data_IF_934839630608
#
_entry.id   IF_934839630608
#
_cell.length_a   1.000
_cell.length_b   1.000
_cell.length_c   1.000
_cell.angle_alpha   90.00
_cell.angle_beta   90.00
_cell.angle_gamma   90.00
#
_symmetry.space_group_name_H-M   'P 1'
#
loop_
_entity.id
_entity.type
_entity.pdbx_description
1 polymer ?
#
# COMPACT_ATOMS: atom_id res chain seq x y z
N UNK A 1 75.18 -21.27 24.84
CA UNK A 1 73.90 -21.26 24.85
C UNK A 1 72.65 -20.38 25.29
N UNK A 2 72.88 -19.52 24.84
CA UNK A 2 72.29 -18.19 25.25
C UNK A 2 71.61 -17.55 24.34
N UNK A 3 71.34 -18.05 23.02
CA UNK A 3 70.92 -17.23 21.53
C UNK A 3 69.28 -18.00 20.82
N UNK A 4 69.06 -19.16 21.98
CA UNK A 4 68.00 -19.80 21.21
C UNK A 4 66.75 -19.67 21.85
N UNK A 5 66.87 -18.55 23.20
CA UNK A 5 65.36 -18.07 23.29
C UNK A 5 64.88 -16.89 23.08
N UNK A 6 65.77 -16.09 22.26
CA UNK A 6 65.01 -14.98 21.82
C UNK A 6 64.38 -15.27 20.39
N UNK A 7 64.86 -15.99 19.63
CA UNK A 7 63.92 -16.54 18.10
C UNK A 7 62.68 -16.54 18.66
N UNK A 8 62.20 -17.32 19.83
CA UNK A 8 60.71 -18.10 19.96
C UNK A 8 59.90 -16.83 20.58
N UNK A 9 60.36 -15.98 20.72
CA UNK A 9 59.35 -14.41 21.60
C UNK A 9 59.13 -14.14 19.69
N UNK A 10 60.14 -13.88 18.83
CA UNK A 10 59.38 -13.44 17.57
C UNK A 10 58.52 -13.88 16.80
N UNK A 11 58.29 -15.02 17.30
CA UNK A 11 57.04 -16.00 16.21
C UNK A 11 55.88 -15.96 16.58
N UNK A 12 55.82 -15.29 17.64
CA UNK A 12 54.53 -14.94 18.73
C UNK A 12 53.72 -14.02 18.38
N UNK A 13 54.29 -12.76 18.18
CA UNK A 13 53.92 -11.78 17.94
C UNK A 13 52.56 -10.80 16.10
N UNK A 14 53.00 -11.92 15.43
CA UNK A 14 52.63 -12.11 13.79
C UNK A 14 51.17 -12.60 13.79
N UNK A 15 50.65 -13.57 15.04
CA UNK A 15 49.12 -13.65 14.80
C UNK A 15 47.63 -13.35 15.58
N UNK A 16 48.16 -11.73 15.88
CA UNK A 16 47.15 -10.81 16.12
C UNK A 16 46.93 -9.54 15.58
N UNK A 17 46.53 -10.58 13.94
CA UNK A 17 45.72 -9.88 12.93
C UNK A 17 44.18 -9.53 13.95
N UNK A 18 43.74 -8.45 14.16
CA UNK A 18 42.39 -8.60 14.58
C UNK A 18 41.64 -8.53 13.27
N UNK A 19 40.85 -9.67 13.06
CA UNK A 19 40.04 -9.92 12.55
C UNK A 19 39.19 -8.98 12.41
N UNK A 20 38.97 -7.80 11.33
CA UNK A 20 38.37 -7.09 11.15
C UNK A 20 37.16 -7.44 10.78
N UNK A 21 36.40 -7.88 11.53
CA UNK A 21 35.12 -8.39 11.55
C UNK A 21 34.40 -7.44 10.37
N UNK A 22 34.48 -7.98 8.78
CA UNK A 22 33.37 -7.51 7.95
C UNK A 22 31.91 -7.32 8.83
N UNK A 23 31.78 -6.23 9.14
CA UNK A 23 30.23 -5.69 9.05
C UNK A 23 29.59 -6.58 8.11
N UNK A 24 29.41 -7.64 7.69
CA UNK A 24 28.73 -8.18 6.65
C UNK A 24 27.34 -7.30 7.27
N UNK A 25 26.90 -6.12 6.14
CA UNK A 25 25.64 -5.45 6.91
C UNK A 25 24.49 -6.63 6.61
N UNK A 26 23.40 -6.33 8.01
CA UNK A 26 22.87 -7.38 7.93
C UNK A 26 21.31 -6.91 6.44
N UNK A 27 21.15 -8.27 5.58
CA UNK A 27 19.70 -7.64 4.89
C UNK A 27 18.48 -8.39 5.76
N UNK A 28 17.54 -7.47 5.41
CA UNK A 28 16.30 -7.89 5.80
C UNK A 28 14.69 -7.68 4.97
N UNK A 29 14.02 -8.74 5.31
CA UNK A 29 12.77 -9.27 4.12
C UNK A 29 11.85 -8.41 5.02
N UNK A 30 10.71 -7.50 4.20
CA UNK A 30 9.52 -7.29 5.35
C UNK A 30 8.23 -7.23 4.10
N UNK A 31 7.24 -8.13 4.67
CA UNK A 31 5.94 -7.71 3.82
C UNK A 31 5.31 -6.39 4.11
N UNK A 32 5.16 -5.74 3.39
CA UNK A 32 5.12 -4.12 3.46
C UNK A 32 3.25 -4.00 4.15
N UNK A 33 2.78 -4.54 3.08
CA UNK A 33 1.15 -4.92 3.03
C UNK A 33 0.61 -5.71 4.44
N UNK A 34 1.29 -6.42 4.82
CA UNK A 34 1.23 -7.50 6.17
C UNK A 34 1.44 -6.48 6.97
N UNK A 35 2.36 -5.50 7.36
CA UNK A 35 3.05 -4.45 8.35
C UNK A 35 1.64 -3.61 8.14
N UNK A 36 1.17 -2.97 7.56
CA UNK A 36 0.29 -1.62 7.28
C UNK A 36 -0.79 -2.78 7.88
N UNK A 37 -1.43 -3.93 7.40
CA UNK A 37 -2.86 -4.22 7.92
C UNK A 37 -2.57 -5.00 9.30
N UNK A 38 -1.59 -5.41 9.94
CA UNK A 38 -0.80 -6.14 10.94
C UNK A 38 -0.91 -5.34 12.18
N UNK A 39 -1.08 -3.70 11.88
CA UNK A 39 -0.81 -2.76 12.61
C UNK A 39 -2.30 -2.50 13.29
N UNK A 40 -2.29 -1.58 14.61
CA UNK A 40 -3.94 -1.62 15.26
C UNK A 40 -4.51 -0.61 14.44
N UNK A 41 -3.57 0.56 14.03
CA UNK A 41 -4.14 1.45 12.90
C UNK A 41 -4.53 0.81 11.74
N UNK A 42 -4.07 -0.32 11.37
CA UNK A 42 -4.74 -1.02 10.11
C UNK A 42 -5.75 -1.50 10.15
N UNK A 43 -5.89 -2.21 11.56
CA UNK A 43 -6.66 -3.16 11.90
C UNK A 43 -8.46 -2.23 11.85
N UNK A 44 -7.46 -0.83 12.47
CA UNK A 44 -8.81 0.05 12.82
C UNK A 44 -9.43 0.47 11.36
N UNK A 45 -8.59 0.64 10.19
CA UNK A 45 -9.00 1.40 9.12
C UNK A 45 -9.62 0.39 8.63
N UNK A 46 -8.90 -1.41 8.60
CA UNK A 46 -9.91 -2.30 7.69
C UNK A 46 -11.39 -1.98 8.42
N UNK A 47 -11.62 -2.25 9.62
CA UNK A 47 -12.78 -2.49 9.94
C UNK A 47 -13.92 -1.29 9.86
N UNK A 48 -13.02 -0.02 9.77
CA UNK A 48 -13.78 1.28 8.95
C UNK A 48 -14.33 1.25 7.71
N UNK A 49 -13.40 0.42 6.90
CA UNK A 49 -13.56 0.06 5.26
C UNK A 49 -15.26 -0.94 5.34
N UNK A 50 -15.08 -1.71 6.45
CA UNK A 50 -15.85 -2.40 6.62
C UNK A 50 -17.55 -2.41 6.67
N UNK A 51 -17.11 -1.28 7.48
CA UNK A 51 -18.33 -0.99 8.51
C UNK A 51 -19.14 0.08 7.31
N UNK A 52 -18.01 0.69 6.55
CA UNK A 52 -18.70 1.46 5.15
C UNK A 52 -19.28 1.03 4.20
N UNK A 53 -18.39 -0.07 3.67
CA UNK A 53 -18.95 -1.00 2.39
C UNK A 53 -19.82 -2.17 2.26
N UNK A 54 -19.69 -2.74 3.59
CA UNK A 54 -20.86 -3.85 3.53
C UNK A 54 -21.76 -3.39 3.52
N UNK A 55 -22.41 -2.12 4.20
CA UNK A 55 -23.29 -1.92 3.42
C UNK A 55 -24.05 -1.56 2.21
N UNK A 56 -23.50 -1.05 1.38
CA UNK A 56 -23.54 -1.04 -0.02
C UNK A 56 -23.53 -1.98 -0.87
N UNK A 57 -22.10 -3.11 -0.70
CA UNK A 57 -22.25 -4.33 -1.21
C UNK A 57 -23.90 -4.88 -0.90
N UNK A 58 -23.93 -5.13 0.05
CA UNK A 58 -25.61 -5.75 0.17
C UNK A 58 -26.60 -5.32 -0.66
N UNK A 59 -26.66 -3.42 -0.73
CA UNK A 59 -27.54 -3.02 -1.48
C UNK A 59 -27.40 -3.47 -2.87
N UNK A 60 -26.06 -3.43 -3.36
CA UNK A 60 -25.89 -3.94 -4.59
C UNK A 60 -26.53 -5.69 -5.12
N UNK A 61 -25.86 -6.31 -4.44
CA UNK A 61 -26.53 -7.36 -4.16
C UNK A 61 -28.14 -7.80 -4.16
N UNK A 62 -29.06 -6.93 -3.64
CA UNK A 62 -29.83 -6.57 -3.27
C UNK A 62 -30.69 -6.46 -5.13
N UNK A 63 -30.27 -5.32 -5.39
CA UNK A 63 -30.49 -4.74 -7.09
C UNK A 63 -30.63 -5.79 -7.96
N UNK A 64 -29.52 -6.65 -7.74
CA UNK A 64 -29.17 -7.43 -8.55
C UNK A 64 -29.86 -8.58 -8.73
N UNK A 65 -30.61 -9.51 -7.66
CA UNK A 65 -31.84 -10.01 -7.28
C UNK A 65 -32.97 -9.53 -7.58
N UNK A 66 -33.25 -8.44 -7.44
CA UNK A 66 -34.37 -7.61 -8.47
C UNK A 66 -34.42 -7.36 -9.75
N UNK A 67 -33.34 -7.38 -9.75
CA UNK A 67 -33.17 -7.64 -12.05
C UNK A 67 -33.48 -8.77 -12.32
N UNK A 68 -33.04 -10.05 -11.89
CA UNK A 68 -33.12 -11.24 -11.71
C UNK A 68 -34.62 -11.62 -11.60
N UNK A 69 -35.43 -11.11 -10.80
CA UNK A 69 -36.94 -11.61 -10.43
C UNK A 69 -37.73 -10.89 -11.71
N UNK A 70 -37.12 -9.67 -11.96
CA UNK A 70 -37.69 -9.19 -13.53
C UNK A 70 -37.49 -9.59 -14.48
N UNK A 71 -36.42 -10.01 -14.68
CA UNK A 71 -35.89 -10.82 -15.88
C UNK A 71 -36.84 -12.15 -15.79
N UNK A 72 -37.07 -12.95 -14.69
CA UNK A 72 -37.91 -14.44 -14.65
C UNK A 72 -38.92 -13.91 -14.63
N UNK A 73 -39.75 -12.89 -14.39
CA UNK A 73 -41.12 -12.62 -14.90
C UNK A 73 -41.14 -12.02 -15.95
N UNK A 74 -40.49 -12.00 -16.94
CA UNK A 74 -40.24 -11.63 -18.64
C UNK A 74 -40.34 -12.83 -19.08
N UNK A 75 -39.54 -14.00 -18.59
CA UNK A 75 -38.94 -15.27 -19.07
C UNK A 75 -40.34 -16.35 -18.64
N UNK A 76 -41.10 -15.64 -17.69
CA UNK A 76 -42.57 -17.52 -17.24
C UNK A 76 -43.53 -16.07 -17.74
N UNK A 77 -43.28 -14.80 -18.26
CA UNK A 77 -44.59 -14.12 -18.56
C UNK A 77 -44.58 -14.82 -20.13
N UNK A 78 -43.30 -14.85 -20.64
CA UNK A 78 -43.97 -15.60 -22.53
C UNK A 78 -44.71 -15.04 -23.13
N UNK A 79 -46.20 -15.85 -23.58
CA UNK A 79 -47.03 -15.51 -24.84
C UNK A 79 -48.22 -15.02 -23.78
N UNK A 80 -48.41 -14.65 -22.76
CA UNK A 80 -49.00 -14.71 -21.49
C UNK A 80 -49.14 -13.31 -21.46
N UNK A 81 -48.47 -12.13 -21.60
CA UNK A 81 -47.56 -10.86 -21.10
C UNK A 81 -48.40 -10.23 -22.85
N UNK A 82 -48.80 -9.10 -22.58
CA UNK A 82 -49.33 -8.38 -23.39
C UNK A 82 -47.68 -7.55 -23.88
N UNK A 83 -47.76 -7.08 -25.39
CA UNK A 83 -46.68 -6.62 -25.56
C UNK A 83 -45.99 -5.39 -25.04
N UNK A 84 -47.58 -3.94 -24.41
CA UNK A 84 -46.73 -3.22 -24.00
C UNK A 84 -46.29 -3.94 -22.27
N UNK A 85 -47.24 -5.18 -21.71
CA UNK A 85 -46.27 -4.99 -20.65
C UNK A 85 -44.63 -6.05 -20.22
N UNK A 86 -44.48 -6.09 -21.89
CA UNK A 86 -43.20 -7.24 -22.03
C UNK A 86 -42.16 -5.98 -22.57
N UNK A 87 -43.05 -4.92 -23.15
CA UNK A 87 -41.99 -3.88 -23.59
C UNK A 87 -41.44 -3.07 -22.24
N UNK A 88 -42.35 -3.08 -21.19
CA UNK A 88 -41.82 -2.23 -19.84
C UNK A 88 -41.17 -2.78 -19.22
N UNK A 89 -41.42 -4.17 -18.95
CA UNK A 89 -40.74 -4.84 -17.97
C UNK A 89 -39.09 -4.79 -18.90
N UNK A 90 -38.93 -4.72 -20.28
CA UNK A 90 -37.61 -5.19 -20.66
C UNK A 90 -36.85 -3.46 -20.33
N UNK A 91 -37.64 -2.38 -20.24
CA UNK A 91 -37.11 -1.25 -20.45
C UNK A 91 -37.11 -0.73 -19.07
N UNK A 92 -37.79 -1.71 -17.96
CA UNK A 92 -37.26 -1.33 -16.37
C UNK A 92 -36.26 -2.10 -16.38
N UNK A 93 -35.81 -3.50 -16.65
CA UNK A 93 -34.49 -4.46 -16.32
C UNK A 93 -33.39 -3.45 -17.04
N UNK A 94 -33.64 -2.84 -18.15
CA UNK A 94 -32.27 -2.27 -18.77
C UNK A 94 -32.02 -0.99 -18.11
N UNK A 95 -33.22 -0.18 -17.79
CA UNK A 95 -32.75 0.83 -16.28
C UNK A 95 -31.60 0.53 -15.23
N UNK A 96 -32.77 -0.61 -14.72
CA UNK A 96 -32.21 -1.23 -13.33
C UNK A 96 -30.73 -1.66 -13.41
N UNK A 97 -30.49 -2.88 -14.81
CA UNK A 97 -28.72 -3.18 -14.94
C UNK A 97 -28.14 -2.00 -15.22
N UNK A 98 -28.20 -0.95 -16.16
CA UNK A 98 -27.33 0.36 -16.01
C UNK A 98 -27.00 1.02 -14.91
N UNK A 99 -27.97 1.20 -14.05
CA UNK A 99 -27.97 2.30 -12.83
C UNK A 99 -26.94 0.94 -12.09
N UNK A 100 -27.30 -0.51 -11.75
CA UNK A 100 -26.40 -1.11 -11.07
C UNK A 100 -25.13 -1.53 -11.39
N UNK A 101 -25.28 -1.54 -12.58
CA UNK A 101 -23.67 -0.81 -13.09
C UNK A 101 -23.02 0.33 -12.82
N UNK A 102 -23.23 1.24 -12.94
CA UNK A 102 -22.85 2.64 -12.82
C UNK A 102 -22.63 2.49 -11.31
N UNK A 103 -23.60 2.13 -9.85
CA UNK A 103 -23.29 1.89 -8.95
C UNK A 103 -22.28 1.24 -8.78
N UNK A 104 -22.07 0.50 -9.00
CA UNK A 104 -20.86 -0.62 -8.82
C UNK A 104 -19.35 -0.42 -9.43
N UNK A 105 -19.92 0.41 -10.65
CA UNK A 105 -18.06 1.01 -10.78
C UNK A 105 -17.74 2.37 -9.49
N UNK A 106 -19.16 2.96 -9.11
CA UNK A 106 -18.51 4.00 -8.29
C UNK A 106 -18.51 3.48 -7.07
N UNK A 107 -18.80 2.54 -6.47
CA UNK A 107 -18.43 1.75 -5.25
C UNK A 107 -17.16 1.31 -5.57
N UNK A 108 -16.63 0.50 -6.12
CA UNK A 108 -15.38 0.52 -6.59
C UNK A 108 -14.00 1.13 -6.50
N UNK A 109 -14.78 2.41 -7.43
CA UNK A 109 -13.65 3.63 -7.47
C UNK A 109 -13.81 4.02 -6.01
N UNK A 110 -14.71 3.71 -5.03
CA UNK A 110 -14.71 4.70 -3.40
C UNK A 110 -14.25 3.92 -2.90
N UNK A 111 -14.46 2.63 -3.14
CA UNK A 111 -13.31 1.87 -2.43
C UNK A 111 -11.70 1.93 -2.46
N UNK A 112 -11.36 1.73 -4.04
CA UNK A 112 -9.83 2.17 -4.29
C UNK A 112 -9.58 3.20 -3.34
N UNK A 113 -9.98 4.21 -3.65
CA UNK A 113 -9.72 5.71 -3.28
C UNK A 113 -9.16 5.46 -1.74
N UNK A 114 -10.51 4.67 -0.90
CA UNK A 114 -10.10 4.55 0.53
C UNK A 114 -9.03 3.23 1.11
N UNK A 115 -8.75 2.87 0.42
CA UNK A 115 -7.48 1.79 1.00
C UNK A 115 -5.97 2.43 0.16
N UNK A 116 -6.21 3.28 -0.84
CA UNK A 116 -5.04 3.85 -1.03
C UNK A 116 -4.74 4.90 0.12
N UNK A 117 -5.29 6.23 0.63
CA UNK A 117 -5.30 6.84 1.36
C UNK A 117 -4.88 6.26 2.50
N UNK A 118 -5.48 4.80 3.07
CA UNK A 118 -4.89 4.24 4.41
C UNK A 118 -3.48 4.19 3.71
N UNK A 119 -3.30 3.37 2.78
CA UNK A 119 -1.69 3.03 2.41
C UNK A 119 -0.88 3.86 2.48
N UNK A 120 -1.06 5.27 2.20
CA UNK A 120 -0.52 6.36 2.02
C UNK A 120 -0.13 6.56 3.30
N UNK A 121 -1.54 6.82 4.22
CA UNK A 121 -1.22 7.23 5.53
C UNK A 121 -0.57 6.77 6.70
N UNK A 122 -0.64 5.16 6.55
CA UNK A 122 0.18 4.24 7.36
C UNK A 122 1.52 4.15 6.64
N UNK A 123 1.44 3.99 5.77
CA UNK A 123 2.74 3.68 4.34
C UNK A 123 4.07 4.51 4.88
N UNK A 124 3.72 5.91 4.94
CA UNK A 124 4.59 6.72 5.53
C UNK A 124 5.28 6.68 6.92
N UNK A 125 4.20 6.46 8.22
CA UNK A 125 4.46 5.81 9.39
C UNK A 125 5.34 4.51 9.41
N UNK A 126 4.78 3.60 8.60
CA UNK A 126 5.30 1.95 9.00
C UNK A 126 6.94 2.42 8.05
N UNK A 127 7.39 3.30 6.98
CA UNK A 127 8.58 3.79 6.59
C UNK A 127 9.60 4.27 7.25
N UNK A 128 8.89 5.29 8.04
CA UNK A 128 10.10 5.91 9.05
C UNK A 128 9.86 4.85 10.27
N UNK A 129 9.29 4.04 10.63
CA UNK A 129 9.79 3.29 11.99
C UNK A 129 10.89 1.77 11.56
N UNK A 130 11.14 1.74 9.81
CA UNK A 130 11.67 0.66 9.14
C UNK A 130 12.91 1.54 8.94
N UNK A 131 13.00 2.75 8.34
CA UNK A 131 14.55 3.23 8.40
C UNK A 131 15.02 3.28 9.63
N UNK A 132 14.18 4.01 10.61
CA UNK A 132 14.88 3.91 12.67
C UNK A 132 15.62 2.64 12.79
N UNK A 133 14.51 1.26 12.44
CA UNK A 133 15.19 -0.29 12.61
C UNK A 133 15.89 -0.05 12.15
N UNK A 134 16.41 -0.27 10.48
CA UNK A 134 17.05 -0.74 9.85
C UNK A 134 18.48 -0.21 10.28
N UNK A 135 18.47 1.27 10.47
CA UNK A 135 19.86 2.26 11.26
C UNK A 135 20.48 1.05 12.50
N UNK A 136 19.42 1.19 13.35
CA UNK A 136 19.52 1.15 15.05
C UNK A 136 20.29 -0.35 14.47
N UNK A 137 19.97 -1.52 13.98
CA UNK A 137 20.36 -2.80 13.60
C UNK A 137 21.31 -3.48 12.81
N UNK A 138 21.73 -2.46 11.96
CA UNK A 138 22.34 -2.40 11.03
C UNK A 138 22.54 -3.44 9.84
N UNK A 139 21.09 -2.87 9.24
CA UNK A 139 20.70 -3.62 8.00
C UNK A 139 21.16 -2.80 6.89
N UNK A 140 21.82 -2.98 5.93
CA UNK A 140 22.41 -2.04 4.63
C UNK A 140 21.12 -2.40 3.54
N UNK A 141 20.23 -3.16 4.24
CA UNK A 141 19.13 -3.56 3.17
C UNK A 141 17.65 -4.07 3.19
N UNK A 142 16.81 -3.48 2.71
CA UNK A 142 15.73 -3.87 3.35
C UNK A 142 14.90 -4.51 2.25
N UNK A 143 14.11 -5.76 1.84
CA UNK A 143 13.45 -5.67 0.54
C UNK A 143 12.05 -6.15 1.01
N UNK A 144 11.27 -5.62 0.32
CA UNK A 144 9.90 -5.84 0.09
C UNK A 144 9.04 -7.00 -0.36
N UNK A 145 8.87 -7.59 0.26
CA UNK A 145 8.27 -9.02 -0.34
C UNK A 145 6.63 -9.39 -0.60
N UNK A 146 5.96 -7.89 -0.51
CA UNK A 146 4.51 -8.11 -0.26
C UNK A 146 3.59 -8.24 -1.74
N UNK A 147 5.08 -8.24 -2.93
CA UNK A 147 4.28 -8.46 -4.16
C UNK A 147 4.60 -9.48 -5.10
N UNK A 148 3.98 -10.46 -5.41
CA UNK A 148 4.65 -12.00 -6.23
C UNK A 148 5.56 -11.64 -7.54
N UNK A 149 5.85 -10.53 -7.60
CA UNK A 149 6.88 -10.55 -8.75
C UNK A 149 8.49 -10.52 -7.92
N UNK A 150 8.36 -10.10 -6.59
CA UNK A 150 9.20 -10.16 -6.11
C UNK A 150 10.55 -10.97 -6.00
N UNK A 151 11.48 -10.77 -6.62
CA UNK A 151 12.67 -11.98 -6.97
C UNK A 151 13.26 -12.53 -6.21
N UNK A 152 13.27 -12.47 -4.69
CA UNK A 152 13.50 -13.34 -3.57
C UNK A 152 13.14 -14.89 -3.58
N UNK A 153 13.57 -15.90 -4.21
CA UNK A 153 13.41 -17.20 -4.29
C UNK A 153 13.65 -17.98 -2.71
N UNK A 154 14.14 -17.57 -2.05
CA UNK A 154 14.37 -17.96 -0.32
C UNK A 154 14.92 -17.17 0.21
N UNK A 155 14.18 -16.60 1.53
CA UNK A 155 14.23 -16.13 2.69
C UNK A 155 14.87 -17.17 4.23
N UNK A 156 15.69 -16.47 5.08
CA UNK A 156 15.76 -17.25 6.51
C UNK A 156 14.62 -16.72 7.14
N UNK A 157 13.62 -17.26 8.06
CA UNK A 157 12.77 -16.82 9.00
C UNK A 157 13.75 -15.62 10.30
N UNK A 158 14.87 -15.57 10.06
CA UNK A 158 16.16 -14.82 10.78
C UNK A 158 16.10 -13.39 9.78
N UNK A 159 15.91 -13.70 8.43
CA UNK A 159 15.68 -11.79 8.06
C UNK A 159 14.60 -11.74 8.10
N UNK A 160 13.29 -11.76 8.53
CA UNK A 160 12.24 -11.34 8.52
C UNK A 160 11.64 -10.18 9.39
N UNK A 161 11.71 -9.15 8.94
CA UNK A 161 11.57 -8.04 10.05
C UNK A 161 9.81 -7.31 9.99
N UNK A 162 8.83 -8.38 9.75
CA UNK A 162 7.59 -7.77 9.55
C UNK A 162 6.86 -7.57 10.74
N UNK A 163 7.31 -8.69 11.69
CA UNK A 163 6.82 -8.73 13.19
C UNK A 163 7.45 -7.47 14.15
N UNK A 164 8.56 -7.32 14.09
CA UNK A 164 9.64 -6.46 14.59
C UNK A 164 8.82 -4.69 14.47
N UNK A 165 8.78 -4.90 13.36
CA UNK A 165 8.07 -3.04 12.52
C UNK A 165 6.76 -2.83 12.83
N UNK A 166 6.40 -4.01 12.96
CA UNK A 166 4.33 -4.00 13.85
C UNK A 166 4.36 -3.85 14.99
N UNK A 167 5.46 -4.27 15.64
CA UNK A 167 4.85 -3.74 17.31
C UNK A 167 5.59 -2.94 17.25
N UNK A 168 7.10 -2.34 16.89
CA UNK A 168 7.74 -0.97 16.76
C UNK A 168 6.67 0.30 16.71
N UNK A 169 5.73 0.14 15.05
CA UNK A 169 4.79 0.54 14.94
C UNK A 169 4.22 1.26 15.86
N UNK A 170 3.47 -0.09 16.77
CA UNK A 170 2.30 -0.11 17.89
C UNK A 170 2.60 0.54 18.88
N UNK A 171 3.98 0.57 19.41
CA UNK A 171 4.45 1.28 20.24
C UNK A 171 4.68 2.76 20.40
N UNK A 172 4.67 3.15 18.87
CA UNK A 172 4.92 4.83 18.79
C UNK A 172 3.92 6.01 20.05
N UNK A 173 4.39 6.79 20.27
CA UNK A 173 3.48 7.09 20.70
C UNK A 173 2.81 8.13 19.73
N UNK A 174 1.01 8.06 19.47
CA UNK A 174 0.66 8.64 18.83
C UNK A 174 0.79 9.82 18.04
N UNK A 175 1.53 10.06 17.42
CA UNK A 175 1.69 11.41 16.77
C UNK A 175 0.53 11.24 15.71
N UNK A 176 -0.18 12.67 15.53
CA UNK A 176 -1.29 12.81 14.44
C UNK A 176 -0.28 12.35 13.11
N UNK A 177 -0.88 11.77 12.14
CA UNK A 177 -0.25 11.38 10.77
C UNK A 177 0.82 12.41 10.61
N UNK A 178 2.21 12.07 10.33
CA UNK A 178 3.32 12.86 9.66
C UNK A 178 2.91 13.83 8.75
N UNK A 179 2.50 14.70 8.49
CA UNK A 179 1.95 15.15 7.01
C UNK A 179 2.65 14.68 5.84
N UNK A 180 2.60 14.23 4.86
CA UNK A 180 3.29 14.03 4.02
C UNK A 180 4.38 15.49 3.84
N UNK A 181 5.49 15.29 3.15
CA UNK A 181 6.69 16.13 3.23
C UNK A 181 5.79 17.00 2.08
N UNK A 182 5.37 17.96 1.91
CA UNK A 182 5.27 19.02 1.60
C UNK A 182 6.32 19.12 0.23
N UNK A 183 5.94 18.51 -1.01
CA UNK A 183 6.61 18.63 -2.00
C UNK A 183 6.59 20.12 -2.43
N UNK A 184 8.19 20.73 -2.27
CA UNK A 184 8.62 21.53 -1.97
C UNK A 184 7.77 22.82 -3.45
N UNK A 185 7.61 23.74 -2.64
CA UNK A 185 6.61 24.38 -3.83
C UNK A 185 7.43 25.34 -3.88
N UNK A 186 8.34 25.43 -5.43
CA UNK A 186 8.68 26.06 -6.31
C UNK A 186 8.20 27.53 -6.11
N UNK A 187 8.82 28.24 -5.32
CA UNK A 187 9.21 29.69 -5.02
C UNK A 187 8.58 30.15 -6.58
N UNK A 188 7.76 31.12 -6.78
CA UNK A 188 7.83 32.02 -7.96
C UNK A 188 8.52 33.39 -7.33
N UNK A 189 9.15 33.90 -8.36
CA UNK A 189 10.36 34.81 -8.08
C UNK A 189 11.36 35.51 -9.08
N UNK A 190 11.06 35.24 -10.12
CA UNK A 190 11.72 36.07 -11.30
C UNK A 190 10.65 37.06 -11.66
N UNK A 191 11.73 38.23 -11.70
CA UNK A 191 10.79 39.59 -12.44
C UNK A 191 10.46 39.42 -13.88
N UNK A 192 9.00 39.52 -14.03
CA UNK A 192 8.29 39.60 -15.52
C UNK A 192 8.85 41.19 -16.24
N UNK A 193 9.46 40.12 -17.11
CA UNK A 193 9.97 41.18 -17.88
C UNK A 193 8.73 41.68 -18.74
N UNK A 194 8.38 42.89 -19.24
CA UNK A 194 7.32 43.41 -19.94
C UNK A 194 7.72 43.10 -21.46
N UNK A 195 6.42 41.88 -22.21
CA UNK A 195 7.18 42.12 -23.60
C UNK A 195 6.38 43.22 -24.40
N UNK A 196 7.27 44.24 -25.65
CA UNK A 196 6.77 45.03 -26.17
C UNK A 196 5.45 44.89 -27.04
N UNK A 197 4.31 45.37 -26.99
CA UNK A 197 3.28 45.49 -27.70
C UNK A 197 3.26 45.85 -28.96
N UNK A 198 2.89 44.67 -30.16
CA UNK A 198 3.13 44.68 -31.38
C UNK A 198 2.13 46.34 -32.27
N UNK A 199 2.74 46.99 -32.33
CA UNK A 199 2.45 47.71 -33.51
C UNK A 199 1.34 48.28 -34.21
N UNK A 200 0.06 49.02 -34.90
CA UNK A 200 -0.91 48.42 -35.80
C UNK A 200 -0.44 48.50 -37.20
N UNK A 201 -0.65 47.71 -37.96
CA UNK A 201 -0.42 47.84 -39.44
C UNK A 201 -0.38 48.72 -40.46
N UNK A 202 0.03 49.85 -41.15
CA UNK A 202 -0.51 50.79 -42.09
C UNK A 202 -0.89 50.53 -43.43
#
# INVERSE_FOLDING_TARGET
MKNASFAIAALALVLALPAAAQNAGKIGVINLQNAIVGTKDGQKAGNEIQTRFNPKKAELEKRQSDIAQLQEQLNRGGTTLSEDARARLTREIEQKTKALNRDTEDARAELDQAEQKIMGELGGGIMAVIDKYAKDNGYILVIDISSPQTPVVFRSESTEITKDIIELYDKRPLSPAAAAPASGAAKPGGPVVPVPKPAPPK
#
